data_IF_173908743225
#
_entry.id   IF_173908743225
#
_cell.length_a   1.000
_cell.length_b   1.000
_cell.length_c   1.000
_cell.angle_alpha   90.00
_cell.angle_beta   90.00
_cell.angle_gamma   90.00
#
_symmetry.space_group_name_H-M   'P 1'
#
loop_
_entity.id
_entity.type
_entity.pdbx_description
1 polymer ?
#
# COMPACT_ATOMS: atom_id res chain seq x y z
N UNK A 1 -28.04 3.23 26.76
CA UNK A 1 -26.74 3.99 26.81
C UNK A 1 -25.52 3.80 26.30
N UNK A 2 -24.83 4.79 25.79
CA UNK A 2 -23.35 4.63 25.52
C UNK A 2 -22.76 5.01 26.73
N UNK A 3 -21.52 4.30 27.18
CA UNK A 3 -20.91 4.59 28.73
C UNK A 3 -19.68 5.55 28.74
N UNK A 4 -19.38 6.35 27.38
CA UNK A 4 -18.29 7.15 27.19
C UNK A 4 -18.40 8.65 27.62
N UNK A 5 -19.51 9.06 27.79
CA UNK A 5 -19.58 9.86 28.67
C UNK A 5 -20.74 9.79 29.86
N UNK A 6 -20.47 10.16 31.00
CA UNK A 6 -21.74 10.21 32.22
C UNK A 6 -21.19 11.21 33.07
N UNK A 7 -22.65 12.08 33.50
CA UNK A 7 -22.47 12.80 34.57
C UNK A 7 -23.20 11.90 36.26
N UNK A 8 -22.21 11.69 37.20
CA UNK A 8 -22.49 10.90 38.44
C UNK A 8 -22.41 11.74 39.24
N UNK A 9 -23.15 11.63 40.69
CA UNK A 9 -22.88 11.41 41.93
C UNK A 9 -22.15 10.65 42.08
N UNK A 10 -20.93 10.49 42.83
CA UNK A 10 -20.17 9.43 43.45
C UNK A 10 -20.59 9.05 44.72
N UNK A 11 -20.89 8.00 45.17
CA UNK A 11 -21.30 7.27 45.78
C UNK A 11 -20.78 5.49 46.37
N UNK A 12 -20.08 5.80 47.22
CA UNK A 12 -19.76 3.98 47.91
C UNK A 12 -20.77 3.64 48.28
N UNK A 13 -21.93 3.34 48.24
CA UNK A 13 -22.89 2.68 48.74
C UNK A 13 -23.43 1.87 47.22
N UNK A 14 -23.59 2.71 46.09
CA UNK A 14 -24.21 2.70 44.93
C UNK A 14 -22.38 2.07 44.15
N UNK A 15 -21.02 2.17 44.47
CA UNK A 15 -19.66 1.70 43.94
C UNK A 15 -19.78 0.04 44.43
N UNK A 16 -20.63 0.21 45.94
CA UNK A 16 -20.07 -1.32 46.41
C UNK A 16 -21.11 -2.03 45.73
N UNK A 17 -22.44 -2.05 45.81
CA UNK A 17 -23.44 -2.22 45.27
C UNK A 17 -23.06 -3.37 43.38
N UNK A 18 -22.73 -2.22 43.20
CA UNK A 18 -22.00 -2.75 41.19
C UNK A 18 -20.78 -3.14 41.29
N UNK A 19 -19.85 -3.51 42.39
CA UNK A 19 -19.30 -4.21 42.39
C UNK A 19 -19.87 -5.69 42.34
N UNK A 20 -20.57 -5.76 43.73
CA UNK A 20 -21.27 -7.13 43.76
C UNK A 20 -22.19 -7.64 42.84
N UNK A 21 -22.33 -6.78 41.81
CA UNK A 21 -23.32 -7.24 40.72
C UNK A 21 -22.26 -7.53 39.73
N UNK A 22 -21.70 -7.49 39.56
CA UNK A 22 -20.27 -7.89 38.20
C UNK A 22 -20.66 -9.14 37.86
N UNK A 23 -20.46 -9.85 38.87
CA UNK A 23 -20.17 -11.54 38.08
C UNK A 23 -22.06 -11.90 38.20
N UNK A 24 -23.02 -10.87 38.42
CA UNK A 24 -24.29 -11.53 38.61
C UNK A 24 -25.15 -10.86 37.35
N UNK A 25 -24.84 -9.77 37.18
CA UNK A 25 -25.33 -8.95 35.76
C UNK A 25 -24.56 -9.35 34.53
N UNK A 26 -25.32 -9.20 33.34
CA UNK A 26 -24.82 -9.53 32.37
C UNK A 26 -24.50 -8.48 31.85
N UNK A 27 -23.20 -8.54 30.88
CA UNK A 27 -22.92 -7.68 29.60
C UNK A 27 -23.07 -7.95 28.47
N UNK A 28 -23.90 -7.67 27.93
CA UNK A 28 -23.91 -7.95 26.66
C UNK A 28 -23.02 -7.89 25.68
N UNK A 29 -22.12 -6.54 26.33
CA UNK A 29 -20.65 -6.21 25.30
C UNK A 29 -20.11 -6.85 25.55
N UNK A 30 -19.59 -7.50 26.73
CA UNK A 30 -18.58 -7.79 27.25
C UNK A 30 -17.89 -6.81 27.98
N UNK A 31 -18.15 -5.74 28.17
CA UNK A 31 -17.81 -4.79 28.61
C UNK A 31 -18.24 -3.71 29.86
N UNK A 32 -18.03 -2.57 30.06
CA UNK A 32 -18.93 -1.44 30.78
C UNK A 32 -20.35 -0.88 30.32
N UNK A 33 -20.12 -0.57 29.01
CA UNK A 33 -21.77 -0.34 28.45
C UNK A 33 -22.83 -1.45 28.93
N UNK A 34 -22.28 -2.70 28.19
CA UNK A 34 -23.32 -3.62 28.48
C UNK A 34 -23.68 -3.86 29.81
N UNK A 35 -22.57 -4.07 31.02
CA UNK A 35 -23.01 -4.09 32.39
C UNK A 35 -23.64 -2.87 33.23
N UNK A 36 -23.49 -1.18 32.72
CA UNK A 36 -24.13 -0.58 32.89
C UNK A 36 -25.47 -0.26 32.42
N UNK A 37 -26.04 -0.78 31.55
CA UNK A 37 -27.19 -1.36 30.75
C UNK A 37 -27.96 -2.21 31.95
N UNK A 38 -27.24 -3.10 32.14
CA UNK A 38 -27.91 -3.80 33.06
C UNK A 38 -28.36 -3.62 34.36
N UNK A 39 -27.16 -3.03 35.03
CA UNK A 39 -27.29 -2.42 36.21
C UNK A 39 -28.49 -1.20 36.35
N UNK A 40 -28.39 -0.46 35.53
CA UNK A 40 -29.50 0.97 35.10
C UNK A 40 -30.19 0.42 34.39
N UNK A 41 -31.63 -0.53 34.25
CA UNK A 41 -32.47 -1.04 33.29
C UNK A 41 -33.06 -0.22 32.62
N UNK A 42 -33.70 0.41 33.44
CA UNK A 42 -35.00 1.67 33.10
C UNK A 42 -34.23 2.91 32.24
N UNK A 43 -33.09 2.90 32.56
CA UNK A 43 -32.12 4.28 31.93
C UNK A 43 -32.63 4.96 30.59
N UNK A 44 -33.23 3.59 29.88
CA UNK A 44 -33.76 4.20 28.36
C UNK A 44 -34.97 5.40 28.55
N UNK A 45 -35.81 4.94 29.81
CA UNK A 45 -37.02 5.39 29.90
C UNK A 45 -36.90 7.27 30.58
N UNK A 46 -35.62 7.11 31.82
CA UNK A 46 -35.41 8.28 31.64
C UNK A 46 -35.40 9.56 31.05
N UNK A 47 -35.74 10.93 31.20
CA UNK A 47 -36.18 12.11 30.70
C UNK A 47 -34.82 12.96 29.74
N UNK A 48 -34.78 13.07 29.15
CA UNK A 48 -33.98 14.07 28.22
C UNK A 48 -33.32 14.89 29.33
N UNK A 49 -32.19 15.41 29.88
CA UNK A 49 -31.38 16.59 30.38
C UNK A 49 -31.90 17.71 29.54
N UNK A 50 -32.46 18.74 30.24
CA UNK A 50 -32.62 19.98 29.28
C UNK A 50 -32.18 21.32 30.26
N UNK A 51 -31.11 21.79 30.03
CA UNK A 51 -30.38 22.74 30.73
C UNK A 51 -31.02 24.05 31.11
N UNK A 52 -31.86 24.56 29.81
CA UNK A 52 -32.71 25.69 30.15
C UNK A 52 -34.42 25.62 30.78
N UNK A 53 -34.29 24.19 31.12
CA UNK A 53 -35.55 24.21 31.67
C UNK A 53 -35.43 22.70 33.09
N UNK A 54 -34.93 23.49 34.01
CA UNK A 54 -34.85 22.14 35.17
C UNK A 54 -35.70 21.98 35.91
N UNK A 55 -36.05 20.99 36.33
CA UNK A 55 -37.28 20.03 36.88
C UNK A 55 -37.09 20.11 38.16
N UNK A 56 -38.21 20.68 38.90
CA UNK A 56 -38.43 20.34 40.55
C UNK A 56 -39.49 19.50 40.91
N UNK A 57 -38.99 18.47 41.72
CA UNK A 57 -37.61 17.84 42.64
C UNK A 57 -36.81 17.35 40.82
N UNK A 58 -36.09 17.27 41.13
CA UNK A 58 -34.76 17.07 39.90
C UNK A 58 -34.91 15.41 39.83
N UNK A 59 -35.03 15.01 38.73
CA UNK A 59 -35.06 13.29 38.70
C UNK A 59 -34.09 12.95 38.95
N UNK A 60 -34.11 11.40 39.54
CA UNK A 60 -32.92 9.91 39.97
C UNK A 60 -32.05 10.27 38.56
N UNK A 61 -32.58 10.03 37.79
CA UNK A 61 -31.41 10.13 36.49
C UNK A 61 -32.26 10.52 35.37
N UNK A 62 -31.33 10.95 34.49
CA UNK A 62 -31.33 11.95 33.03
C UNK A 62 -30.40 11.57 32.09
N UNK A 63 -31.31 11.07 31.01
CA UNK A 63 -30.05 11.55 29.22
C UNK A 63 -29.55 12.24 29.14
N UNK A 64 -28.48 12.43 28.72
CA UNK A 64 -27.95 13.24 28.07
C UNK A 64 -28.16 13.14 26.43
N UNK A 65 -28.73 14.68 25.68
CA UNK A 65 -28.94 14.54 25.01
C UNK A 65 -27.44 13.87 23.74
N UNK A 66 -27.60 13.97 22.20
CA UNK A 66 -26.79 13.28 21.46
C UNK A 66 -25.47 14.65 21.80
N UNK A 67 -25.71 15.19 21.76
CA UNK A 67 -24.89 16.81 21.61
C UNK A 67 -23.50 16.67 22.49
N UNK A 68 -23.86 16.06 23.66
CA UNK A 68 -22.77 15.74 24.47
C UNK A 68 -22.35 14.38 24.47
N UNK A 69 -22.47 13.52 23.34
CA UNK A 69 -21.60 11.86 23.30
C UNK A 69 -21.67 11.73 21.75
N UNK A 70 -21.52 12.67 20.93
CA UNK A 70 -21.89 12.68 19.25
C UNK A 70 -20.91 11.27 18.81
N UNK A 71 -21.31 9.92 18.62
CA UNK A 71 -20.84 8.58 18.05
C UNK A 71 -19.97 9.01 16.39
N UNK A 72 -18.96 8.62 16.21
CA UNK A 72 -18.46 8.75 15.47
C UNK A 72 -18.77 7.43 14.26
N UNK A 73 -19.28 6.30 15.16
CA UNK A 73 -19.48 5.60 14.55
C UNK A 73 -21.07 5.30 13.38
N UNK A 74 -22.02 6.24 14.42
CA UNK A 74 -22.98 6.87 14.02
C UNK A 74 -22.81 7.29 12.50
N UNK A 75 -21.47 8.56 12.71
CA UNK A 75 -21.69 9.56 11.88
C UNK A 75 -20.94 8.62 10.53
N UNK A 76 -20.69 7.45 10.51
CA UNK A 76 -20.50 6.37 9.54
C UNK A 76 -21.30 5.76 8.48
N UNK A 77 -22.34 5.80 9.40
CA UNK A 77 -23.09 5.13 8.51
C UNK A 77 -24.30 6.20 8.35
N UNK A 78 -24.81 7.43 8.50
CA UNK A 78 -25.48 8.35 7.97
C UNK A 78 -24.47 9.56 6.75
N UNK A 79 -23.21 9.40 7.29
CA UNK A 79 -22.12 10.17 6.42
C UNK A 79 -22.47 11.45 6.86
N UNK A 80 -23.39 11.73 8.05
CA UNK A 80 -23.72 13.11 8.73
C UNK A 80 -24.18 13.43 9.83
N UNK A 81 -23.95 14.40 10.97
CA UNK A 81 -24.28 14.19 12.24
C UNK A 81 -25.69 14.51 11.98
N UNK A 82 -26.29 13.61 13.43
CA UNK A 82 -27.89 13.50 14.03
C UNK A 82 -28.02 14.77 14.10
N UNK A 83 -27.21 15.46 15.13
CA UNK A 83 -27.30 16.85 15.07
C UNK A 83 -26.91 17.87 14.18
N UNK A 84 -26.87 19.51 14.63
CA UNK A 84 -26.19 20.21 13.70
C UNK A 84 -24.82 20.35 14.37
N UNK A 85 -24.20 19.84 13.41
CA UNK A 85 -22.42 20.05 13.80
C UNK A 85 -21.99 21.75 14.73
N UNK A 86 -22.52 22.75 14.22
CA UNK A 86 -22.08 23.53 15.15
C UNK A 86 -22.54 23.26 17.01
N UNK A 87 -23.94 22.74 17.04
CA UNK A 87 -24.19 22.70 18.54
C UNK A 87 -23.16 21.46 19.47
N UNK A 88 -22.45 20.60 18.44
CA UNK A 88 -21.88 19.30 18.79
C UNK A 88 -21.08 20.03 20.08
N UNK A 89 -20.93 18.90 21.10
CA UNK A 89 -19.95 19.51 22.24
C UNK A 89 -18.59 18.18 22.58
N UNK A 90 -19.21 17.52 22.47
CA UNK A 90 -18.49 16.18 23.00
C UNK A 90 -18.49 15.49 21.41
N UNK A 91 -17.20 14.76 20.52
CA UNK A 91 -17.38 13.81 20.02
C UNK A 91 -16.70 12.46 20.52
N UNK A 92 -17.07 11.18 20.18
CA UNK A 92 -16.94 10.19 20.31
C UNK A 92 -16.62 9.24 19.58
N UNK A 93 -15.12 9.26 19.37
CA UNK A 93 -14.52 7.63 18.40
C UNK A 93 -14.82 6.31 19.25
N UNK A 94 -15.94 5.94 19.00
CA UNK A 94 -16.66 4.87 19.51
C UNK A 94 -15.67 3.64 18.32
N UNK A 95 -15.70 4.03 17.17
CA UNK A 95 -14.99 3.01 16.60
C UNK A 95 -13.54 2.07 16.44
N UNK A 96 -13.40 1.03 17.67
CA UNK A 96 -12.61 0.47 18.31
C UNK A 96 -10.94 0.57 17.36
N UNK A 97 -11.27 -0.44 15.99
CA UNK A 97 -9.98 -0.52 15.23
C UNK A 97 -9.73 0.54 14.67
N UNK A 98 -10.73 1.98 14.85
CA UNK A 98 -10.06 3.14 13.65
C UNK A 98 -10.42 4.45 14.28
N UNK A 99 -9.24 3.93 15.44
CA UNK A 99 -9.15 5.71 16.03
C UNK A 99 -8.42 6.25 15.57
N UNK A 100 -8.40 7.99 15.65
CA UNK A 100 -7.93 8.80 15.45
C UNK A 100 -6.51 9.14 15.57
N UNK A 101 -6.17 8.40 16.66
CA UNK A 101 -4.24 8.77 16.62
C UNK A 101 -3.63 7.47 15.72
N UNK A 102 -4.27 6.71 15.32
CA UNK A 102 -3.64 5.60 14.14
C UNK A 102 -3.85 6.70 12.93
N UNK A 103 -2.13 6.79 12.18
CA UNK A 103 -2.28 7.75 11.33
C UNK A 103 -3.49 7.36 10.29
N UNK A 104 -3.95 5.35 9.64
CA UNK A 104 -4.12 5.75 8.65
C UNK A 104 -5.94 5.61 8.94
N UNK A 105 -6.18 6.21 10.03
CA UNK A 105 -7.68 6.21 10.37
C UNK A 105 -8.18 7.80 9.44
N UNK A 106 -7.45 8.57 9.54
CA UNK A 106 -7.70 9.91 8.84
C UNK A 106 -7.89 9.68 7.43
N UNK A 107 -7.73 8.44 7.07
CA UNK A 107 -7.75 8.43 5.41
C UNK A 107 -9.09 7.68 5.13
N UNK A 108 -9.95 7.00 6.05
CA UNK A 108 -10.96 6.61 5.87
C UNK A 108 -11.68 7.28 6.92
N UNK A 109 -11.75 8.05 7.72
CA UNK A 109 -12.64 8.48 9.03
C UNK A 109 -12.17 10.38 8.60
N UNK A 110 -13.81 10.86 8.54
CA UNK A 110 -13.38 12.21 7.91
C UNK A 110 -13.54 13.12 9.25
N UNK A 111 -14.54 12.88 10.81
CA UNK A 111 -14.07 13.25 11.72
C UNK A 111 -13.05 13.55 12.27
N UNK A 112 -11.93 12.63 12.12
CA UNK A 112 -10.45 12.29 12.39
C UNK A 112 -9.45 13.47 12.24
N UNK A 113 -9.99 14.97 11.30
CA UNK A 113 -9.28 15.61 11.28
C UNK A 113 -9.00 16.85 12.15
N UNK A 114 -10.55 16.66 12.74
CA UNK A 114 -10.85 17.74 14.34
C UNK A 114 -9.90 17.40 15.46
N UNK A 115 -9.81 16.14 15.35
CA UNK A 115 -8.95 15.46 16.58
C UNK A 115 -7.45 15.73 16.48
N UNK A 116 -6.57 15.48 15.23
CA UNK A 116 -5.68 15.68 14.72
C UNK A 116 -5.43 17.21 14.94
N UNK A 117 -6.33 17.99 14.84
CA UNK A 117 -5.93 19.60 15.17
C UNK A 117 -5.86 20.24 16.48
N UNK A 118 -6.68 19.34 17.09
CA UNK A 118 -6.59 20.00 18.97
C UNK A 118 -5.19 18.87 18.89
N UNK A 119 -5.03 17.68 18.55
CA UNK A 119 -3.75 16.70 19.22
C UNK A 119 -2.62 17.61 18.97
N UNK A 120 -2.58 18.55 17.26
CA UNK A 120 -1.49 19.65 17.29
C UNK A 120 -0.93 20.21 18.57
N UNK A 121 -2.22 21.12 19.04
CA UNK A 121 -2.18 22.14 19.81
C UNK A 121 -2.02 22.06 21.06
N UNK A 122 -1.80 20.53 21.01
CA UNK A 122 -1.52 19.93 22.77
C UNK A 122 0.07 20.68 23.36
N UNK A 123 -0.36 21.18 24.31
CA UNK A 123 0.98 21.25 24.89
C UNK A 123 2.15 20.30 25.82
N UNK A 124 3.13 20.79 25.90
CA UNK A 124 4.54 19.50 26.34
C UNK A 124 3.75 18.98 27.54
N UNK A 125 3.24 18.11 27.59
CA UNK A 125 3.53 17.71 29.00
C UNK A 125 4.72 17.07 29.79
N UNK A 126 5.14 15.68 29.12
CA UNK A 126 6.96 15.78 29.13
C UNK A 126 7.74 15.77 28.13
N UNK A 127 9.29 15.82 28.17
CA UNK A 127 10.20 16.43 26.89
C UNK A 127 9.80 15.79 25.83
N UNK A 128 9.44 16.28 24.27
CA UNK A 128 9.38 15.69 23.39
C UNK A 128 7.76 15.24 23.03
N UNK A 129 6.82 15.14 24.23
CA UNK A 129 5.45 15.18 23.62
C UNK A 129 4.67 15.83 23.25
N UNK A 130 5.06 17.32 23.31
CA UNK A 130 3.86 18.46 22.54
C UNK A 130 3.66 18.06 21.50
N UNK A 131 2.06 18.16 20.86
CA UNK A 131 1.55 18.08 19.89
C UNK A 131 1.15 16.60 20.13
N UNK A 132 1.11 15.81 20.78
CA UNK A 132 1.09 14.64 21.30
C UNK A 132 1.84 13.77 20.49
N UNK A 133 2.98 13.88 20.48
CA UNK A 133 4.57 12.83 20.31
C UNK A 133 5.07 12.22 20.96
N UNK A 134 5.33 11.21 20.20
CA UNK A 134 6.63 10.70 21.11
C UNK A 134 8.04 10.74 20.79
N UNK A 135 9.18 10.81 21.35
CA UNK A 135 10.67 11.20 20.97
C UNK A 135 10.80 9.79 20.80
N UNK A 136 10.77 8.53 21.16
CA UNK A 136 10.89 7.24 20.51
C UNK A 136 10.44 7.09 18.58
N UNK A 137 9.40 7.51 18.63
CA UNK A 137 8.90 7.07 17.50
C UNK A 137 8.90 8.38 16.44
N UNK A 138 9.78 9.31 16.92
CA UNK A 138 10.06 10.27 15.94
C UNK A 138 11.62 10.12 15.97
N UNK A 139 12.09 9.11 16.91
CA UNK A 139 13.90 8.78 16.05
C UNK A 139 13.46 7.44 14.57
N UNK A 140 12.37 6.64 15.24
CA UNK A 140 12.24 5.51 14.80
C UNK A 140 11.44 5.48 13.25
N UNK A 141 11.16 6.88 12.94
CA UNK A 141 10.38 7.62 11.46
C UNK A 141 11.46 8.38 10.86
N UNK A 142 12.58 8.97 11.70
CA UNK A 142 13.91 9.60 11.24
C UNK A 142 14.57 8.26 10.27
N UNK A 143 14.58 7.66 11.13
CA UNK A 143 15.52 6.01 10.39
C UNK A 143 14.63 5.81 9.58
N UNK A 144 13.47 5.20 9.33
CA UNK A 144 12.67 4.83 8.61
C UNK A 144 12.83 5.60 7.10
N UNK A 145 12.78 6.94 7.25
CA UNK A 145 12.92 8.35 6.07
C UNK A 145 14.41 7.70 5.60
N UNK A 146 15.75 7.78 6.58
CA UNK A 146 17.06 7.84 5.78
C UNK A 146 17.60 6.24 5.22
N UNK A 147 16.89 5.31 5.81
CA UNK A 147 17.53 3.72 5.52
C UNK A 147 17.47 3.94 3.93
N UNK A 148 16.33 4.12 3.35
CA UNK A 148 16.28 3.64 1.51
C UNK A 148 17.04 4.87 0.97
N UNK A 149 17.37 5.93 1.36
CA UNK A 149 18.55 6.84 0.90
C UNK A 149 19.84 5.92 0.43
N UNK A 150 20.21 5.22 2.40
CA UNK A 150 21.49 5.03 2.23
C UNK A 150 21.36 3.50 1.83
N UNK A 151 20.05 2.62 1.57
CA UNK A 151 20.65 1.98 0.34
C UNK A 151 20.35 1.88 -0.72
N UNK A 152 20.34 2.97 -1.41
CA UNK A 152 20.32 3.62 -2.86
C UNK A 152 21.51 4.20 -3.17
N UNK A 153 22.07 4.52 -1.96
CA UNK A 153 23.41 5.57 -2.24
C UNK A 153 25.00 4.04 -2.08
N UNK A 154 24.63 2.95 -1.03
CA UNK A 154 25.26 2.13 -1.12
C UNK A 154 24.91 0.88 -2.42
N UNK A 155 23.76 0.89 -2.87
CA UNK A 155 23.73 -0.08 -4.24
C UNK A 155 24.36 1.39 -5.54
N UNK A 156 24.33 2.35 -5.10
CA UNK A 156 24.74 3.17 -6.40
C UNK A 156 26.33 3.26 -6.25
N UNK A 157 27.09 3.05 -5.14
CA UNK A 157 28.72 3.46 -4.63
C UNK A 157 29.17 1.99 -5.02
N UNK A 158 28.34 0.67 -4.63
CA UNK A 158 28.69 -0.87 -5.08
C UNK A 158 28.43 -0.91 -6.61
N UNK A 159 27.78 -0.45 -6.99
CA UNK A 159 27.48 -0.36 -8.83
C UNK A 159 28.52 0.58 -9.18
N UNK A 160 29.14 1.57 -9.10
CA UNK A 160 30.21 2.70 -9.06
C UNK A 160 31.35 1.84 -9.11
N UNK A 161 31.63 1.20 -7.98
CA UNK A 161 33.16 0.07 -7.85
C UNK A 161 33.49 -1.20 -8.90
N UNK A 162 32.43 -1.30 -8.84
CA UNK A 162 32.45 -2.89 -9.75
C UNK A 162 32.66 -2.44 -11.35
N UNK A 163 31.99 -1.07 -11.53
CA UNK A 163 32.36 -0.49 -12.99
C UNK A 163 33.86 0.55 -13.36
N UNK A 164 34.47 0.06 -12.81
CA UNK A 164 35.49 0.75 -12.12
C UNK A 164 36.23 0.67 -14.16
N UNK A 165 35.50 0.89 -15.18
CA UNK A 165 36.23 1.12 -16.53
C UNK A 165 35.22 2.22 -17.02
N UNK A 166 33.74 2.35 -16.89
CA UNK A 166 33.27 3.12 -17.36
C UNK A 166 32.25 4.23 -16.49
N UNK A 167 32.97 5.57 -16.56
CA UNK A 167 32.29 6.67 -15.81
C UNK A 167 31.29 7.54 -16.81
N UNK A 168 29.76 7.32 -16.22
CA UNK A 168 28.63 7.80 -16.93
C UNK A 168 28.65 9.04 -16.54
N UNK A 169 29.37 10.26 -17.01
CA UNK A 169 28.77 12.06 -17.19
C UNK A 169 27.78 12.38 -17.27
N UNK A 170 26.98 13.18 -16.58
CA UNK A 170 26.00 13.87 -16.60
C UNK A 170 24.92 14.47 -18.31
N UNK A 171 25.77 13.47 -19.40
CA UNK A 171 25.32 13.06 -20.59
C UNK A 171 23.83 12.80 -20.72
N UNK A 172 23.26 11.75 -19.85
CA UNK A 172 21.99 10.98 -20.62
C UNK A 172 20.87 12.22 -20.13
N UNK A 173 20.32 13.03 -19.44
CA UNK A 173 19.42 13.89 -19.71
C UNK A 173 18.75 14.98 -20.60
N UNK A 174 19.65 15.33 -21.51
CA UNK A 174 19.99 16.16 -22.78
C UNK A 174 19.91 15.47 -23.77
N UNK A 175 20.27 14.18 -23.60
CA UNK A 175 20.06 12.76 -25.11
C UNK A 175 18.58 12.40 -24.70
N UNK A 176 17.97 12.20 -23.70
CA UNK A 176 16.12 12.07 -23.00
C UNK A 176 15.48 13.56 -23.82
N UNK A 177 15.95 14.56 -23.84
CA UNK A 177 14.84 15.42 -24.50
C UNK A 177 14.69 15.74 -25.88
N UNK A 178 16.10 15.20 -26.59
CA UNK A 178 16.49 15.49 -27.82
C UNK A 178 15.47 14.07 -28.44
N UNK A 179 15.28 12.46 -27.70
CA UNK A 179 14.75 12.04 -28.71
C UNK A 179 13.02 11.73 -28.34
N UNK A 180 12.93 12.33 -27.49
CA UNK A 180 11.21 12.81 -27.61
C UNK A 180 10.69 13.31 -28.61
N UNK A 181 11.89 14.24 -28.75
CA UNK A 181 11.49 15.40 -29.98
C UNK A 181 11.78 14.85 -31.32
N UNK A 182 12.73 13.63 -31.03
CA UNK A 182 12.38 12.92 -32.47
C UNK A 182 11.56 11.76 -32.49
N UNK A 183 10.94 11.18 -31.74
CA UNK A 183 9.86 10.44 -32.50
C UNK A 183 8.43 11.11 -32.24
N UNK A 184 8.09 12.44 -32.00
CA UNK A 184 7.07 12.97 -32.34
C UNK A 184 7.31 13.90 -33.86
N UNK A 185 8.04 13.72 -34.44
CA UNK A 185 8.57 14.59 -35.61
C UNK A 185 8.93 13.53 -37.00
N UNK A 186 8.75 12.58 -36.69
CA UNK A 186 8.94 11.27 -38.28
C UNK A 186 7.43 10.88 -38.40
N UNK A 187 6.65 11.22 -39.23
CA UNK A 187 5.55 10.88 -39.61
C UNK A 187 6.16 9.57 -39.96
N UNK A 188 5.31 8.28 -39.26
CA UNK A 188 5.69 7.04 -39.86
C UNK A 188 4.42 6.32 -39.20
N UNK A 189 3.46 5.77 -40.39
CA UNK A 189 1.99 5.71 -40.54
C UNK A 189 1.91 4.51 -38.91
N UNK A 190 0.64 4.80 -38.76
CA UNK A 190 0.21 3.51 -38.08
C UNK A 190 -0.07 1.88 -38.52
N UNK A 191 0.50 0.89 -37.71
CA UNK A 191 -0.16 -0.42 -37.85
C UNK A 191 -1.64 0.00 -37.77
N UNK A 192 -2.85 0.08 -38.35
CA UNK A 192 -4.50 -0.56 -37.93
C UNK A 192 -4.27 -1.82 -37.76
N UNK A 193 -3.93 -1.91 -36.47
CA UNK A 193 -4.56 -3.15 -35.84
C UNK A 193 -6.15 -3.41 -35.72
N UNK A 194 -6.99 -3.68 -37.00
CA UNK A 194 -8.88 -3.18 -36.45
C UNK A 194 -9.03 -4.82 -35.19
N UNK A 195 -10.00 -4.63 -35.04
CA UNK A 195 -10.88 -5.31 -33.88
C UNK A 195 -10.80 -6.69 -34.25
N UNK A 196 -11.07 -7.14 -33.44
CA UNK A 196 -11.43 -8.73 -33.36
C UNK A 196 -12.33 -8.84 -31.89
N UNK A 197 -13.59 -8.88 -31.84
CA UNK A 197 -14.42 -8.55 -31.15
C UNK A 197 -14.40 -9.72 -29.90
N UNK A 198 -15.06 -9.34 -28.72
CA UNK A 198 -15.31 -10.25 -27.80
C UNK A 198 -16.19 -11.31 -28.01
N UNK A 199 -15.94 -12.44 -27.64
CA UNK A 199 -16.95 -13.77 -27.60
C UNK A 199 -16.27 -15.00 -26.84
N UNK A 200 -17.10 -15.04 -26.02
CA UNK A 200 -16.77 -15.94 -24.44
C UNK A 200 -16.96 -17.38 -24.60
N UNK A 201 -16.37 -18.09 -23.76
CA UNK A 201 -16.09 -19.50 -23.49
C UNK A 201 -14.79 -20.61 -24.12
N UNK A 202 -14.08 -21.29 -23.33
CA UNK A 202 -13.93 -22.12 -23.73
C UNK A 202 -12.26 -22.45 -23.87
N UNK A 203 -11.09 -23.03 -22.33
CA UNK A 203 -10.38 -24.21 -22.49
C UNK A 203 -10.07 -24.47 -24.23
N UNK A 204 -8.86 -24.77 -24.83
CA UNK A 204 -8.37 -25.51 -25.41
C UNK A 204 -7.23 -24.79 -26.16
N UNK A 205 -5.91 -25.28 -26.33
CA UNK A 205 -4.85 -25.29 -26.86
C UNK A 205 -4.75 -24.32 -28.31
N UNK A 206 -4.03 -23.47 -28.27
CA UNK A 206 -2.96 -22.77 -29.31
C UNK A 206 -1.37 -23.06 -29.16
N UNK A 207 -0.88 -23.95 -30.20
CA UNK A 207 0.08 -24.30 -30.73
C UNK A 207 0.50 -23.01 -31.58
N UNK A 208 1.12 -21.94 -30.56
CA UNK A 208 2.22 -21.35 -31.78
C UNK A 208 3.04 -21.96 -32.35
N UNK A 209 3.33 -22.42 -33.73
CA UNK A 209 4.67 -22.53 -34.09
C UNK A 209 5.66 -21.14 -34.37
N UNK A 210 6.47 -21.25 -33.44
CA UNK A 210 7.57 -20.83 -33.94
C UNK A 210 9.02 -21.68 -33.99
N UNK A 211 9.33 -20.93 -35.33
CA UNK A 211 10.54 -21.70 -36.24
C UNK A 211 11.59 -22.48 -34.85
N UNK A 212 11.76 -23.57 -35.86
CA UNK A 212 12.56 -24.86 -35.25
C UNK A 212 14.09 -23.95 -34.75
N UNK A 213 14.29 -24.13 -33.30
CA UNK A 213 15.41 -24.15 -32.95
C UNK A 213 15.35 -24.55 -31.37
N UNK A 214 15.97 -25.45 -31.16
CA UNK A 214 15.98 -26.54 -29.36
C UNK A 214 16.05 -25.19 -28.69
N UNK A 215 15.04 -24.00 -27.92
CA UNK A 215 14.90 -23.09 -27.62
C UNK A 215 13.92 -24.06 -25.92
N UNK A 216 14.17 -23.96 -25.36
CA UNK A 216 13.55 -24.83 -23.66
C UNK A 216 12.44 -24.17 -23.91
N UNK A 217 11.24 -24.98 -24.15
CA UNK A 217 9.88 -24.55 -23.85
C UNK A 217 9.69 -24.33 -22.27
N UNK A 218 9.24 -22.90 -21.75
CA UNK A 218 9.03 -22.61 -20.42
C UNK A 218 8.38 -23.91 -19.80
N UNK A 219 8.12 -24.00 -18.78
CA UNK A 219 7.04 -24.39 -18.10
C UNK A 219 5.29 -24.01 -17.71
N UNK A 220 4.77 -24.91 -19.02
CA UNK A 220 3.10 -24.08 -18.65
C UNK A 220 2.94 -23.87 -17.40
N UNK A 221 3.13 -24.32 -16.61
CA UNK A 221 2.64 -23.26 -14.90
C UNK A 221 4.06 -22.16 -14.51
N UNK A 222 4.78 -21.97 -15.54
CA UNK A 222 5.91 -20.79 -15.10
C UNK A 222 5.20 -19.34 -14.68
N UNK A 223 4.25 -18.97 -15.41
CA UNK A 223 3.19 -18.11 -15.47
C UNK A 223 2.73 -17.89 -14.15
N UNK A 224 1.94 -18.94 -13.83
CA UNK A 224 0.94 -19.10 -12.66
C UNK A 224 1.86 -19.02 -11.42
N UNK A 225 3.32 -19.76 -11.20
CA UNK A 225 4.33 -19.04 -10.06
C UNK A 225 5.16 -17.95 -9.92
N UNK A 226 4.97 -17.23 -11.13
CA UNK A 226 5.39 -15.62 -11.37
C UNK A 226 4.20 -14.62 -10.60
N UNK A 227 3.18 -15.01 -10.74
CA UNK A 227 1.77 -14.38 -10.69
C UNK A 227 1.74 -14.79 -9.10
N UNK A 228 1.59 -15.86 -8.41
CA UNK A 228 1.74 -16.41 -6.72
C UNK A 228 3.22 -15.87 -6.25
N UNK A 229 4.11 -15.75 -6.69
CA UNK A 229 5.08 -14.98 -6.01
C UNK A 229 5.30 -13.53 -5.86
N UNK A 230 4.41 -12.56 -7.24
CA UNK A 230 4.43 -11.53 -7.19
C UNK A 230 2.96 -10.80 -5.92
N UNK A 231 1.79 -11.67 -6.16
CA UNK A 231 0.75 -11.50 -4.82
C UNK A 231 2.13 -11.74 -3.33
N UNK A 232 2.41 -12.82 -3.71
CA UNK A 232 3.02 -13.39 -1.80
C UNK A 232 3.83 -12.10 -1.47
N UNK A 233 4.49 -11.60 -2.46
CA UNK A 233 5.91 -10.91 -2.49
C UNK A 233 4.66 -9.05 -1.89
N UNK A 234 3.91 -8.95 -2.50
CA UNK A 234 2.93 -7.71 -2.18
C UNK A 234 2.16 -7.53 -0.83
N UNK A 235 1.73 -9.02 -0.51
CA UNK A 235 1.11 -8.75 0.68
C UNK A 235 2.00 -9.11 2.07
N UNK A 236 3.24 -9.69 1.64
CA UNK A 236 4.13 -9.94 2.62
C UNK A 236 4.48 -8.25 2.85
N UNK A 237 5.06 -7.31 1.71
CA UNK A 237 5.88 -6.07 1.87
C UNK A 237 4.77 -4.92 2.55
N UNK A 238 3.54 -5.06 2.34
CA UNK A 238 2.06 -4.39 3.13
C UNK A 238 2.61 -4.81 4.21
N UNK A 239 2.20 -6.08 4.80
CA UNK A 239 1.75 -6.07 5.94
C UNK A 239 3.45 -5.97 6.61
N UNK A 240 4.75 -6.00 6.11
CA UNK A 240 6.05 -5.46 6.83
C UNK A 240 6.28 -4.02 7.24
N UNK A 241 5.36 -3.35 6.03
CA UNK A 241 5.30 -1.78 5.92
C UNK A 241 4.39 -1.16 7.61
N UNK A 242 3.33 -1.67 7.19
CA UNK A 242 2.32 -1.72 8.66
C UNK A 242 2.95 -1.97 10.03
N UNK A 243 4.00 -3.00 10.25
CA UNK A 243 4.78 -3.69 11.27
C UNK A 243 5.71 -2.55 11.67
N UNK A 244 6.34 -1.90 10.33
CA UNK A 244 7.60 -1.22 11.08
C UNK A 244 7.70 1.01 11.61
N UNK A 245 6.51 0.68 10.62
CA UNK A 245 5.51 1.83 11.22
C UNK A 245 5.00 2.42 12.18
N UNK A 246 5.65 3.55 13.35
CA UNK A 246 4.66 3.42 14.27
C UNK A 246 3.26 3.92 14.09
N UNK A 247 2.37 3.57 15.08
CA UNK A 247 0.96 3.69 15.21
C UNK A 247 0.18 5.48 15.01
N UNK A 248 0.95 5.85 16.48
CA UNK A 248 0.75 7.39 16.37
C UNK A 248 1.81 8.55 15.93
N UNK A 249 1.39 8.79 14.74
CA UNK A 249 2.37 9.52 13.95
C UNK A 249 1.12 10.34 13.32
N UNK A 250 1.86 11.58 12.52
CA UNK A 250 0.61 12.25 11.39
C UNK A 250 0.77 11.46 10.10
N UNK A 251 -0.83 11.64 10.03
CA UNK A 251 -1.55 10.91 8.77
C UNK A 251 -0.77 11.04 7.57
N UNK A 252 -0.36 12.06 7.17
CA UNK A 252 0.90 12.01 5.78
C UNK A 252 2.38 11.44 6.08
N UNK A 253 2.66 11.72 7.20
CA UNK A 253 3.99 10.43 7.38
C UNK A 253 3.58 9.34 7.01
N UNK A 254 2.77 8.77 8.13
CA UNK A 254 2.21 7.15 7.67
C UNK A 254 1.81 6.87 6.51
N UNK A 255 1.79 7.47 5.67
CA UNK A 255 1.27 7.59 4.55
C UNK A 255 2.18 7.41 3.40
N UNK A 256 3.11 8.19 3.46
CA UNK A 256 4.05 8.33 2.93
C UNK A 256 5.42 7.05 3.05
N UNK A 257 5.24 6.87 4.32
CA UNK A 257 6.30 5.98 4.91
C UNK A 257 5.22 4.02 4.34
N UNK A 258 4.69 4.09 4.45
CA UNK A 258 3.76 3.11 4.01
C UNK A 258 4.00 3.01 2.39
N UNK A 259 3.86 3.73 1.55
CA UNK A 259 4.01 3.50 0.23
C UNK A 259 5.69 3.30 -0.01
N UNK A 260 6.64 4.07 0.74
CA UNK A 260 8.02 3.61 0.47
C UNK A 260 8.45 2.13 0.75
N UNK A 261 8.13 1.95 2.02
CA UNK A 261 8.19 0.81 2.16
C UNK A 261 7.81 -0.69 1.74
N UNK A 262 6.25 -0.63 1.55
CA UNK A 262 5.53 -1.24 -0.02
C UNK A 262 6.38 -1.68 -1.06
N UNK A 263 6.86 -0.19 -1.21
CA UNK A 263 7.78 -0.65 -2.96
C UNK A 263 8.83 -1.05 -2.80
N UNK A 264 9.61 -0.78 -1.20
CA UNK A 264 11.40 -1.04 -1.22
C UNK A 264 10.87 -2.65 -0.98
N UNK A 265 10.47 -3.13 0.04
CA UNK A 265 10.16 -4.61 0.21
C UNK A 265 9.58 -5.76 -1.15
N UNK A 266 8.62 -4.50 -1.76
CA UNK A 266 8.31 -5.67 -3.10
C UNK A 266 9.70 -5.27 -3.99
N UNK A 267 10.11 -4.58 -3.97
CA UNK A 267 11.20 -4.63 -5.32
C UNK A 267 12.46 -5.26 -4.92
N UNK A 268 12.73 -5.75 -3.27
CA UNK A 268 13.13 -6.37 -2.53
C UNK A 268 12.99 -8.11 -3.34
N UNK A 269 11.79 -8.16 -2.71
CA UNK A 269 11.19 -9.03 -2.74
C UNK A 269 11.25 -10.17 -4.25
N UNK A 270 10.32 -9.25 -5.17
CA UNK A 270 9.75 -10.04 -6.80
C UNK A 270 10.94 -9.47 -7.49
N UNK A 271 11.50 -8.88 -6.84
CA UNK A 271 12.96 -8.35 -8.05
C UNK A 271 14.27 -9.17 -7.35
N UNK A 272 14.20 -10.08 -5.97
CA UNK A 272 15.13 -11.23 -6.35
C UNK A 272 14.38 -12.19 -6.99
N UNK A 273 13.25 -12.71 -6.89
CA UNK A 273 12.45 -13.52 -7.76
C UNK A 273 12.66 -13.31 -8.98
N UNK A 274 12.96 -12.39 -10.17
CA UNK A 274 12.93 -12.09 -11.35
C UNK A 274 14.55 -11.96 -11.40
N UNK A 275 15.41 -11.84 -10.83
CA UNK A 275 17.01 -12.20 -10.65
C UNK A 275 17.11 -13.97 -10.38
N UNK A 276 16.65 -14.17 -9.98
CA UNK A 276 16.30 -15.88 -10.02
C UNK A 276 15.79 -16.62 -11.01
N UNK A 277 14.79 -15.78 -11.56
CA UNK A 277 14.54 -16.52 -13.18
C UNK A 277 15.76 -15.96 -13.89
N UNK A 278 16.02 -15.02 -14.03
CA UNK A 278 17.25 -14.42 -14.79
C UNK A 278 18.24 -15.41 -14.83
N UNK A 279 18.87 -15.76 -13.71
CA UNK A 279 20.04 -16.56 -13.52
C UNK A 279 19.64 -18.24 -14.05
N UNK A 280 18.33 -18.65 -13.66
CA UNK A 280 17.52 -19.85 -14.28
C UNK A 280 17.98 -19.98 -15.85
N UNK A 281 17.37 -18.92 -16.27
CA UNK A 281 17.67 -18.77 -18.25
C UNK A 281 18.49 -18.80 -18.62
N UNK A 282 19.37 -18.10 -17.50
CA UNK A 282 21.20 -17.86 -17.86
C UNK A 282 21.92 -19.38 -17.76
N UNK A 283 21.28 -20.07 -17.08
CA UNK A 283 21.97 -21.60 -16.57
C UNK A 283 21.00 -22.34 -18.02
N UNK A 284 19.91 -22.20 -18.25
CA UNK A 284 19.23 -23.04 -18.93
C UNK A 284 19.84 -23.32 -20.25
N UNK A 285 20.48 -22.16 -20.89
CA UNK A 285 21.26 -21.79 -22.15
C UNK A 285 22.55 -22.56 -22.13
N UNK A 286 22.77 -23.38 -20.64
CA UNK A 286 24.05 -23.87 -21.42
C UNK A 286 23.58 -25.64 -21.40
N UNK A 287 23.26 -25.90 -21.09
CA UNK A 287 22.40 -27.36 -21.29
C UNK A 287 22.36 -27.58 -22.95
N UNK A 288 21.91 -26.89 -23.61
CA UNK A 288 21.57 -26.77 -24.82
C UNK A 288 22.81 -26.72 -26.02
N UNK A 289 24.17 -25.94 -25.09
CA UNK A 289 25.14 -26.04 -25.80
C UNK A 289 25.88 -27.03 -26.00
N UNK A 290 25.68 -27.91 -25.39
CA UNK A 290 26.76 -29.27 -24.89
C UNK A 290 26.03 -30.27 -26.20
N UNK A 291 25.11 -30.45 -26.92
CA UNK A 291 24.90 -31.50 -28.03
C UNK A 291 25.35 -31.09 -29.21
N UNK A 292 26.44 -30.11 -29.44
CA UNK A 292 26.67 -30.18 -31.14
C UNK A 292 27.60 -29.74 -31.10
N UNK A 293 28.77 -30.60 -30.81
CA UNK A 293 30.19 -30.59 -30.71
C UNK A 293 29.84 -31.84 -32.38
N UNK A 294 30.05 -30.63 -33.61
CA UNK A 294 30.41 -30.71 -34.94
C UNK A 294 30.67 -29.49 -35.73
N UNK A 295 31.70 -29.92 -36.74
CA UNK A 295 31.84 -29.01 -37.72
C UNK A 295 32.30 -27.14 -37.57
N UNK A 296 33.26 -27.04 -37.71
CA UNK A 296 34.54 -25.73 -37.93
C UNK A 296 33.39 -25.00 -39.28
N UNK A 297 33.00 -23.55 -39.35
CA UNK A 297 33.09 -22.69 -40.35
C UNK A 297 33.73 -21.25 -39.42
N UNK A 298 34.90 -21.11 -40.39
CA UNK A 298 35.15 -19.65 -40.37
C UNK A 298 34.19 -18.50 -40.96
N UNK A 299 33.68 -17.98 -40.18
CA UNK A 299 33.38 -16.38 -40.88
C UNK A 299 33.50 -15.17 -40.05
N UNK A 300 34.38 -14.38 -40.45
CA UNK A 300 34.88 -13.26 -39.92
C UNK A 300 34.39 -11.67 -40.55
N UNK A 301 33.62 -11.21 -39.83
CA UNK A 301 33.60 -9.58 -40.12
C UNK A 301 31.58 -9.41 -40.41
N UNK A 302 31.18 -8.50 -39.57
CA UNK A 302 31.55 -7.54 -39.33
C UNK A 302 31.21 -6.67 -37.87
N UNK A 303 31.52 -7.07 -36.95
CA UNK A 303 31.42 -6.27 -35.38
C UNK A 303 31.41 -4.75 -35.86
N UNK A 304 30.07 -3.88 -35.31
CA UNK A 304 30.08 -2.64 -35.07
C UNK A 304 28.40 -2.76 -35.21
N UNK A 305 27.47 -3.08 -33.85
CA UNK A 305 26.39 -2.88 -33.57
C UNK A 305 26.24 -2.68 -32.43
N UNK A 306 25.99 -1.45 -31.49
CA UNK A 306 25.10 -0.92 -30.00
C UNK A 306 26.00 -1.64 -29.11
N UNK A 307 27.15 -1.07 -28.24
CA UNK A 307 27.04 -0.72 -27.28
C UNK A 307 26.33 0.76 -26.87
N UNK A 308 25.24 0.78 -26.13
CA UNK A 308 24.51 0.73 -25.47
C UNK A 308 23.67 0.64 -25.01
N UNK A 309 23.83 1.16 -23.78
CA UNK A 309 23.21 0.77 -22.05
C UNK A 309 22.18 0.09 -22.71
N UNK A 310 21.66 -1.05 -22.62
CA UNK A 310 20.04 -1.50 -22.68
C UNK A 310 19.48 -1.04 -21.34
N UNK A 311 18.77 0.28 -20.96
CA UNK A 311 18.20 0.36 -20.20
C UNK A 311 16.81 -0.05 -20.59
N UNK A 312 16.35 -1.06 -19.53
CA UNK A 312 14.89 -1.98 -19.78
C UNK A 312 13.77 -1.23 -19.38
N UNK A 313 13.31 -0.58 -20.46
CA UNK A 313 12.26 0.35 -21.07
C UNK A 313 10.94 -0.49 -20.67
N UNK A 314 10.75 -2.00 -20.95
CA UNK A 314 9.92 -2.75 -20.53
C UNK A 314 9.39 -2.82 -19.42
N UNK A 315 10.73 -3.18 -18.40
CA UNK A 315 10.49 -3.83 -17.03
C UNK A 315 10.25 -2.17 -16.11
N UNK A 316 10.34 -0.99 -16.28
CA UNK A 316 10.68 0.28 -15.85
C UNK A 316 9.28 0.85 -16.53
N UNK A 317 8.31 0.19 -16.95
CA UNK A 317 7.22 0.67 -17.64
C UNK A 317 6.32 -0.45 -16.76
N UNK A 318 6.25 -1.56 -16.20
CA UNK A 318 5.49 -2.39 -15.27
C UNK A 318 5.68 -1.77 -14.07
N UNK A 319 6.94 -1.68 -13.73
CA UNK A 319 7.13 -0.94 -11.93
C UNK A 319 6.61 -0.06 -11.84
N UNK A 320 6.83 1.38 -13.19
CA UNK A 320 5.86 2.46 -13.24
C UNK A 320 4.68 2.25 -13.02
N UNK A 321 4.03 1.79 -13.87
CA UNK A 321 2.84 1.10 -14.01
C UNK A 321 2.12 0.78 -12.71
N UNK A 322 2.42 -0.09 -11.52
CA UNK A 322 2.03 -0.87 -10.57
C UNK A 322 2.33 0.75 -9.64
N UNK A 323 3.26 1.34 -9.28
CA UNK A 323 3.13 2.11 -8.29
C UNK A 323 2.06 3.31 -8.66
N UNK A 324 1.86 3.77 -10.45
CA UNK A 324 0.84 4.60 -10.27
C UNK A 324 -0.18 3.85 -9.91
N UNK A 325 -0.83 2.81 -10.29
CA UNK A 325 -1.93 2.68 -10.15
C UNK A 325 -2.44 2.42 -8.72
N UNK A 326 -1.37 1.99 -7.93
CA UNK A 326 -1.19 2.00 -6.52
C UNK A 326 -1.83 2.83 -5.38
N UNK A 327 -1.12 3.79 -5.74
CA UNK A 327 -1.03 5.56 -5.83
C UNK A 327 -2.69 5.99 -6.02
N UNK A 328 -2.79 6.22 -6.95
CA UNK A 328 -4.29 6.15 -7.68
C UNK A 328 -5.51 5.78 -6.44
N UNK A 329 -5.14 4.41 -6.62
CA UNK A 329 -6.02 3.70 -5.81
C UNK A 329 -6.67 4.38 -4.62
N UNK A 330 -5.13 4.64 -3.94
CA UNK A 330 -5.64 5.08 -2.64
C UNK A 330 -5.97 6.52 -2.70
N UNK A 331 -5.71 7.60 -3.29
CA UNK A 331 -5.55 8.61 -3.21
C UNK A 331 -7.25 9.03 -4.22
N UNK A 332 -8.03 8.04 -4.43
CA UNK A 332 -8.78 8.57 -5.81
C UNK A 332 -9.90 9.03 -5.09
N UNK A 333 -10.19 8.61 -3.72
CA UNK A 333 -11.47 8.85 -2.21
C UNK A 333 -11.32 10.78 -2.40
N UNK A 334 -9.98 10.69 -1.69
CA UNK A 334 -9.51 12.18 -1.48
C UNK A 334 -9.90 12.89 -2.87
N UNK A 335 -9.30 12.46 -4.05
CA UNK A 335 -9.29 13.53 -5.33
C UNK A 335 -10.37 13.70 -5.49
N UNK A 336 -11.55 12.92 -5.52
CA UNK A 336 -12.88 12.96 -6.18
C UNK A 336 -13.71 13.57 -5.05
N UNK A 337 -13.52 13.95 -3.91
CA UNK A 337 -14.07 14.33 -2.60
C UNK A 337 -14.88 13.67 -1.89
N UNK A 338 -15.14 12.43 -2.14
CA UNK A 338 -15.58 11.32 -1.71
C UNK A 338 -15.90 11.26 0.51
N UNK A 339 -16.76 11.70 0.73
CA UNK A 339 -16.71 11.78 2.59
C UNK A 339 -17.12 10.10 3.23
N UNK A 340 -18.07 9.38 1.85
CA UNK A 340 -18.87 8.52 2.82
C UNK A 340 -17.97 7.15 2.63
N UNK A 341 -17.68 6.88 4.16
CA UNK A 341 -16.73 5.45 4.45
C UNK A 341 -17.35 4.28 2.85
N UNK A 342 -18.24 3.79 3.47
CA UNK A 342 -18.37 2.62 2.00
C UNK A 342 -18.19 3.07 0.35
N UNK A 343 -18.43 4.14 0.07
CA UNK A 343 -18.21 4.68 -1.08
C UNK A 343 -16.50 5.10 -1.54
N UNK A 344 -15.99 5.46 -0.80
CA UNK A 344 -14.80 5.48 -0.17
C UNK A 344 -14.15 4.43 -0.30
N UNK A 345 -14.20 2.70 -0.02
CA UNK A 345 -13.66 1.49 0.30
C UNK A 345 -14.32 0.80 -0.89
N UNK A 346 -15.14 0.97 -1.23
CA UNK A 346 -15.82 0.25 -2.60
C UNK A 346 -14.92 0.97 -3.77
N UNK A 347 -14.33 2.07 -3.42
CA UNK A 347 -13.61 2.93 -5.01
C UNK A 347 -12.03 2.18 -4.46
N UNK A 348 -11.83 2.19 -3.31
CA UNK A 348 -10.17 1.53 -3.18
C UNK A 348 -10.28 0.15 -3.68
N UNK A 349 -11.70 -0.52 -3.19
CA UNK A 349 -11.80 -2.24 -3.80
C UNK A 349 -11.62 -2.05 -5.45
N UNK A 350 -12.29 -1.10 -6.00
CA UNK A 350 -12.24 -1.15 -7.23
C UNK A 350 -10.59 -0.92 -7.98
N UNK A 351 -10.33 -0.20 -7.39
CA UNK A 351 -8.56 0.19 -7.92
C UNK A 351 -8.06 -0.99 -7.72
N UNK A 352 -7.88 -1.65 -6.55
CA UNK A 352 -7.23 -2.56 -6.05
C UNK A 352 -7.80 -3.93 -6.55
N UNK A 353 -8.91 -4.51 -7.64
CA UNK A 353 -8.77 -5.26 -8.47
C UNK A 353 -8.49 -4.79 -9.94
N UNK A 354 -8.00 -3.31 -10.19
CA UNK A 354 -7.09 -3.06 -11.43
C UNK A 354 -5.83 -3.14 -11.26
N UNK A 355 -5.44 -2.87 -10.24
CA UNK A 355 -4.02 -3.30 -9.82
C UNK A 355 -3.89 -4.62 -9.75
N UNK A 356 -4.32 -5.39 -8.82
CA UNK A 356 -4.06 -6.76 -9.54
C UNK A 356 -4.10 -7.49 -10.83
N UNK A 357 -5.63 -7.13 -11.50
CA UNK A 357 -5.43 -7.52 -13.27
C UNK A 357 -4.06 -6.88 -13.50
N UNK A 358 -3.33 -5.61 -13.69
CA UNK A 358 -2.20 -4.93 -14.48
C UNK A 358 -1.14 -6.01 -13.35
N UNK A 359 -1.01 -6.26 -12.28
CA UNK A 359 0.02 -7.38 -11.38
C UNK A 359 0.31 -8.32 -11.97
N UNK A 360 -0.95 -9.35 -12.32
CA UNK A 360 -0.70 -10.10 -12.71
C UNK A 360 -0.69 -10.65 -14.43
N UNK A 361 -0.68 -9.48 -15.16
CA UNK A 361 -0.53 -9.42 -15.98
C UNK A 361 1.06 -8.77 -16.39
N UNK A 362 1.54 -7.94 -15.50
CA UNK A 362 3.03 -7.34 -15.44
C UNK A 362 3.86 -8.33 -14.95
N UNK A 363 3.58 -9.40 -13.93
CA UNK A 363 4.37 -10.24 -13.13
C UNK A 363 4.90 -11.52 -14.27
N UNK A 364 4.01 -11.82 -14.99
CA UNK A 364 3.93 -13.25 -15.95
C UNK A 364 5.31 -12.63 -17.20
N UNK A 365 5.12 -11.35 -17.43
CA UNK A 365 5.62 -10.31 -18.66
C UNK A 365 7.15 -10.11 -18.08
N UNK A 366 7.23 -9.84 -17.20
CA UNK A 366 8.35 -9.18 -16.20
C UNK A 366 9.11 -11.03 -15.97
N UNK A 367 8.64 -11.70 -15.77
CA UNK A 367 9.44 -12.94 -15.37
C UNK A 367 9.59 -13.62 -16.70
N UNK A 368 9.25 -13.76 -17.39
CA UNK A 368 9.30 -14.26 -19.08
C UNK A 368 10.49 -13.48 -20.06
N UNK A 369 10.36 -11.94 -19.51
CA UNK A 369 11.33 -11.10 -20.04
C UNK A 369 12.64 -11.41 -19.80
N UNK A 370 12.41 -11.51 -18.07
CA UNK A 370 14.07 -11.89 -16.94
C UNK A 370 14.32 -13.31 -17.66
N UNK A 371 13.56 -14.16 -17.66
CA UNK A 371 14.45 -15.53 -18.58
C UNK A 371 15.09 -15.18 -19.52
N UNK A 372 14.24 -14.80 -20.71
CA UNK A 372 14.87 -14.81 -22.12
C UNK A 372 16.09 -13.82 -22.11
N UNK A 373 16.62 -12.58 -21.55
CA UNK A 373 17.36 -11.84 -21.34
C UNK A 373 18.80 -12.87 -20.74
N UNK A 374 17.83 -13.50 -19.58
CA UNK A 374 18.92 -14.42 -18.91
C UNK A 374 19.70 -15.29 -19.88
N UNK A 375 19.42 -16.27 -20.30
CA UNK A 375 19.35 -16.80 -22.28
C UNK A 375 20.08 -16.48 -22.98
N UNK A 376 19.80 -14.68 -23.18
CA UNK A 376 20.61 -13.83 -24.86
C UNK A 376 22.21 -13.41 -24.01
N UNK A 377 22.08 -13.18 -22.54
CA UNK A 377 22.84 -12.52 -21.67
C UNK A 377 24.36 -13.31 -22.41
N UNK A 378 24.39 -14.82 -21.61
CA UNK A 378 25.18 -15.70 -21.72
C UNK A 378 25.82 -15.95 -22.95
N UNK A 379 24.70 -15.69 -24.56
CA UNK A 379 25.63 -15.89 -25.75
C UNK A 379 26.29 -14.89 -26.15
N UNK A 380 25.99 -14.00 -25.75
CA UNK A 380 27.34 -12.39 -26.15
C UNK A 380 28.09 -12.25 -24.83
N UNK A 381 28.95 -12.53 -24.87
CA UNK A 381 30.41 -12.32 -24.01
C UNK A 381 30.13 -12.50 -22.40
N UNK A 382 31.51 -12.50 -21.88
CA UNK A 382 31.80 -13.75 -21.29
C UNK A 382 31.61 -12.21 -19.67
N UNK A 383 31.34 -10.91 -19.80
CA UNK A 383 32.05 -10.03 -18.80
C UNK A 383 30.74 -8.76 -18.76
N UNK A 384 29.29 -9.12 -18.38
CA UNK A 384 28.51 -7.71 -17.56
C UNK A 384 28.32 -8.33 -16.40
N UNK A 385 28.48 -7.51 -15.25
CA UNK A 385 27.94 -8.10 -14.22
C UNK A 385 26.62 -7.28 -14.29
N UNK A 386 25.78 -7.80 -13.54
CA UNK A 386 24.26 -6.56 -13.45
C UNK A 386 24.24 -5.94 -12.28
N UNK A 387 23.78 -4.19 -12.81
CA UNK A 387 23.14 -3.84 -11.66
C UNK A 387 22.58 -3.92 -10.98
N UNK A 388 21.92 -3.86 -9.67
CA UNK A 388 20.66 -3.91 -8.48
C UNK A 388 19.48 -3.72 -9.12
N UNK A 389 19.58 -2.25 -9.95
CA UNK A 389 19.00 -1.64 -10.55
C UNK A 389 18.48 -1.45 -11.65
N UNK A 390 19.02 -2.70 -12.70
CA UNK A 390 19.27 -2.72 -14.00
C UNK A 390 17.89 -3.94 -14.73
N UNK A 391 17.27 -4.60 -13.96
CA UNK A 391 16.21 -5.56 -13.63
C UNK A 391 14.68 -5.37 -13.64
#
# INVERSE_FOLDING_TARGET
MNSGVMVVEPSETVFKDMISQVDRLPSYTGGDQGFLNSYYADFANSRVYEPDSPLTPEPETQRLSTLYNADVGLYMLANKWMVDEKELRVIHYTLGPLKPWDWWTAWLVKPVEIWQDVRQKLEESLPGTGGGRNPHDQLVVKFLFILPFCLLLFGYYQSCFQNKKDFPSVQSLCAFARRGRHKYKSEEALPSYLAVGVSSSTFSTSNQRISNGPHLKLPSYFGAIAVLICFMSAGVSLAFAFTIIPRQIMPWTGLLLMFEWTFVAFFLLFGSYLRFVYRWGSISATHVGYSNSDSSENHMGTGHQRNISDFDMEATFYWTGMAVIAVITVFSPTILGITALFTKLGLMVAGGVLLASFMTYASVHLAISAFHKGQKDRNGSRTRRICFWCL
#
